data_IF_329051814576
#
_entry.id   IF_329051814576
#
_cell.length_a   1.000
_cell.length_b   1.000
_cell.length_c   1.000
_cell.angle_alpha   90.00
_cell.angle_beta   90.00
_cell.angle_gamma   90.00
#
_symmetry.space_group_name_H-M   'P 1'
#
loop_
_entity.id
_entity.type
_entity.pdbx_description
1 polymer ?
#
# COMPACT_ATOMS: atom_id res chain seq x y z
N UNK A 1 12.37 -77.18 9.82
CA UNK A 1 13.30 -75.98 9.06
C UNK A 1 11.88 -75.37 8.79
N UNK A 2 11.38 -74.21 8.86
CA UNK A 2 10.32 -72.93 8.39
C UNK A 2 10.80 -72.29 7.23
N UNK A 3 10.06 -72.28 6.11
CA UNK A 3 9.93 -71.03 5.65
C UNK A 3 8.61 -70.53 5.57
N UNK A 4 7.90 -69.86 5.92
CA UNK A 4 6.56 -69.03 5.48
C UNK A 4 7.00 -68.24 4.49
N UNK A 5 6.32 -67.86 3.40
CA UNK A 5 6.19 -67.38 2.51
C UNK A 5 4.74 -66.14 3.11
N UNK A 6 5.52 -64.61 3.44
CA UNK A 6 4.64 -63.75 4.03
C UNK A 6 4.22 -63.15 2.64
N UNK A 7 2.85 -62.73 1.79
CA UNK A 7 2.25 -62.53 1.47
C UNK A 7 2.42 -60.80 1.69
N UNK A 8 3.18 -59.79 1.07
CA UNK A 8 3.15 -58.73 1.32
C UNK A 8 1.81 -57.97 0.93
N UNK A 9 1.08 -57.70 1.52
CA UNK A 9 -0.56 -57.26 1.71
C UNK A 9 -0.09 -55.44 1.33
N UNK A 10 0.21 -55.02 0.15
CA UNK A 10 0.58 -53.63 0.03
C UNK A 10 -0.83 -52.90 0.21
N UNK A 11 -0.62 -52.17 1.23
CA UNK A 11 -2.12 -50.87 1.74
C UNK A 11 -2.08 -50.18 1.03
N UNK A 12 -3.37 -49.90 0.01
CA UNK A 12 -3.25 -48.30 -0.57
C UNK A 12 -2.71 -47.07 0.44
N UNK A 13 -1.22 -46.44 -0.51
CA UNK A 13 -1.16 -45.31 -0.26
C UNK A 13 -2.02 -44.15 0.05
N UNK A 14 -3.05 -43.87 1.01
CA UNK A 14 -3.86 -42.47 0.81
C UNK A 14 -3.10 -41.56 0.09
N UNK A 15 -3.24 -40.97 -1.12
CA UNK A 15 -2.54 -39.48 -1.16
C UNK A 15 -3.65 -38.85 -0.66
N UNK A 16 -3.16 -38.03 0.41
CA UNK A 16 -3.72 -36.69 0.76
C UNK A 16 -3.35 -35.81 -0.48
N UNK A 17 -4.49 -35.54 -0.72
CA UNK A 17 -5.17 -34.00 -1.72
C UNK A 17 -4.49 -33.20 -0.80
N UNK A 18 -3.37 -32.27 -1.14
CA UNK A 18 -2.62 -31.31 -0.92
C UNK A 18 -3.64 -30.23 -0.98
N UNK A 19 -3.64 -29.27 0.29
CA UNK A 19 -4.60 -28.17 0.45
C UNK A 19 -3.88 -27.26 -0.66
N UNK A 20 -4.35 -27.80 -2.24
CA UNK A 20 -4.12 -26.83 -2.89
C UNK A 20 -5.37 -26.16 -3.34
N UNK A 21 -5.18 -24.86 -3.26
CA UNK A 21 -6.03 -23.45 -3.97
C UNK A 21 -7.19 -23.48 -3.09
N UNK A 22 -7.61 -22.91 -2.10
CA UNK A 22 -8.97 -21.99 -2.12
C UNK A 22 -7.49 -20.63 -2.07
N UNK A 23 -7.37 -20.08 -3.66
CA UNK A 23 -7.23 -18.77 -3.89
C UNK A 23 -8.29 -18.36 -3.49
N UNK A 24 -7.88 -17.19 -2.48
CA UNK A 24 -9.17 -16.53 -2.07
C UNK A 24 -8.18 -15.55 -3.07
N UNK A 25 -9.53 -15.05 -3.99
CA UNK A 25 -9.53 -13.90 -4.56
C UNK A 25 -9.52 -12.88 -3.76
N UNK A 26 -8.29 -12.16 -3.14
CA UNK A 26 -8.32 -10.86 -2.74
C UNK A 26 -9.05 -9.55 -3.68
N UNK A 27 -9.90 -8.69 -3.38
CA UNK A 27 -10.75 -8.27 -4.17
C UNK A 27 -9.81 -6.67 -3.41
N UNK A 28 -9.05 -6.59 -5.12
CA UNK A 28 -8.33 -4.94 -5.30
C UNK A 28 -9.04 -4.31 -6.20
N UNK A 29 -9.54 -3.37 -5.33
CA UNK A 29 -10.64 -2.23 -6.19
C UNK A 29 -9.61 -1.53 -7.09
N UNK A 30 -10.22 -1.41 -8.47
CA UNK A 30 -9.44 -0.24 -9.61
C UNK A 30 -9.21 0.63 -8.72
N UNK A 31 -8.16 1.85 -8.70
CA UNK A 31 -7.33 2.48 -8.32
C UNK A 31 -8.19 3.67 -9.88
N UNK A 32 -9.29 4.83 -9.78
CA UNK A 32 -9.53 5.42 -10.90
C UNK A 32 -8.42 6.96 -10.47
N UNK A 33 -7.60 7.37 -10.94
CA UNK A 33 -6.91 9.02 -11.16
C UNK A 33 -7.71 9.96 -12.62
N UNK A 34 -8.92 10.57 -11.33
CA UNK A 34 -8.95 12.07 -12.00
C UNK A 34 -8.30 13.47 -12.08
N UNK A 35 -8.16 14.13 -13.29
CA UNK A 35 -6.96 15.31 -12.77
C UNK A 35 -8.32 16.19 -13.45
N UNK A 36 -8.77 16.89 -12.23
CA UNK A 36 -9.58 18.06 -12.58
C UNK A 36 -8.98 19.59 -13.84
N UNK A 37 -9.52 19.87 -13.88
CA UNK A 37 -9.28 21.01 -14.77
C UNK A 37 -8.56 22.50 -13.85
N UNK A 38 -8.58 22.10 -12.89
CA UNK A 38 -7.62 23.09 -11.73
C UNK A 38 -6.35 22.36 -11.52
N UNK A 39 -6.12 21.76 -11.78
CA UNK A 39 -4.76 20.44 -11.70
C UNK A 39 -4.99 19.96 -10.81
N UNK A 40 -5.94 19.99 -9.94
CA UNK A 40 -6.45 18.85 -8.70
C UNK A 40 -6.71 17.57 -9.04
N UNK A 41 -6.01 16.57 -8.38
CA UNK A 41 -5.70 15.28 -8.52
C UNK A 41 -6.38 14.26 -7.57
N UNK A 42 -7.42 13.51 -7.62
CA UNK A 42 -8.21 13.14 -6.91
C UNK A 42 -8.15 11.27 -7.65
N UNK A 43 -7.66 10.30 -6.89
CA UNK A 43 -7.66 8.92 -6.36
C UNK A 43 -8.76 8.25 -5.29
N UNK A 44 -9.43 7.63 -6.18
CA UNK A 44 -10.49 6.85 -5.85
C UNK A 44 -10.51 5.26 -6.23
N UNK A 45 -11.15 4.69 -5.19
CA UNK A 45 -11.51 3.50 -5.25
C UNK A 45 -12.71 3.21 -4.77
N UNK A 46 -13.47 2.19 -5.73
CA UNK A 46 -15.08 1.31 -4.83
C UNK A 46 -14.61 -0.13 -3.99
N UNK A 47 -14.66 0.15 -2.69
CA UNK A 47 -14.36 -1.19 -1.75
C UNK A 47 -15.44 -1.74 -1.72
N UNK A 48 -17.02 -1.42 -2.35
CA UNK A 48 -18.23 -1.79 -1.71
C UNK A 48 -18.68 -2.58 -0.47
N UNK A 49 -17.97 -1.21 0.45
CA UNK A 49 -18.06 -1.24 2.02
C UNK A 49 -18.69 -0.24 2.60
N UNK A 50 -19.83 0.05 3.21
CA UNK A 50 -20.02 1.45 3.79
C UNK A 50 -19.72 2.76 4.06
N UNK A 51 -18.26 2.62 4.47
CA UNK A 51 -16.93 3.48 4.73
C UNK A 51 -16.85 3.73 3.61
N UNK A 52 -15.95 5.12 4.06
CA UNK A 52 -15.53 5.73 3.17
C UNK A 52 -13.84 6.30 4.26
N UNK A 53 -12.91 5.82 3.66
CA UNK A 53 -11.42 6.88 4.31
C UNK A 53 -11.20 7.58 3.08
N UNK A 54 -11.35 9.21 3.56
CA UNK A 54 -10.76 10.05 2.73
C UNK A 54 -9.31 10.77 3.15
N UNK A 55 -8.23 11.21 2.25
CA UNK A 55 -6.95 11.59 2.71
C UNK A 55 -6.95 12.68 1.40
N UNK A 56 -6.38 13.97 2.16
CA UNK A 56 -5.56 15.12 1.48
C UNK A 56 -4.19 14.90 1.50
N UNK A 57 -3.92 15.59 0.55
CA UNK A 57 -2.07 15.74 0.22
C UNK A 57 -1.71 16.49 -0.23
N UNK A 58 -0.94 17.13 0.00
CA UNK A 58 -0.73 18.97 -0.64
C UNK A 58 1.01 18.69 -0.62
N UNK A 59 1.51 18.81 -1.89
CA UNK A 59 2.83 19.41 -1.97
C UNK A 59 3.56 20.55 -1.21
N UNK A 60 3.72 20.01 -0.32
CA UNK A 60 4.51 21.01 0.80
C UNK A 60 5.24 20.11 1.58
N UNK A 61 6.01 20.87 2.48
CA UNK A 61 6.92 20.18 3.62
C UNK A 61 8.15 21.01 3.75
N UNK A 62 9.23 20.48 4.63
CA UNK A 62 10.72 20.89 4.75
C UNK A 62 11.28 20.77 3.17
N UNK A 63 11.33 19.95 2.63
CA UNK A 63 11.57 20.32 1.19
C UNK A 63 11.64 21.70 0.43
N UNK A 64 10.40 22.75 1.07
CA UNK A 64 10.31 23.94 0.79
C UNK A 64 10.29 25.28 1.44
N UNK A 65 11.33 24.65 2.70
CA UNK A 65 11.24 25.46 3.60
C UNK A 65 12.93 26.22 2.92
N UNK A 66 13.09 27.50 3.31
CA UNK A 66 14.34 28.53 3.25
C UNK A 66 14.63 29.40 4.68
N UNK A 67 15.68 29.81 4.70
CA UNK A 67 15.92 30.61 5.97
C UNK A 67 14.94 31.23 6.21
N UNK A 68 13.91 32.12 5.62
CA UNK A 68 12.78 32.86 6.27
C UNK A 68 11.96 32.14 6.96
N UNK A 69 11.82 30.99 6.41
CA UNK A 69 10.44 29.95 6.66
C UNK A 69 10.72 28.74 7.79
N UNK A 70 11.93 28.78 7.85
CA UNK A 70 12.60 27.53 8.23
C UNK A 70 11.70 26.76 9.78
N UNK A 71 11.48 25.87 9.88
CA UNK A 71 10.13 24.93 10.62
C UNK A 71 9.10 25.32 10.98
N UNK A 72 8.55 25.44 9.58
CA UNK A 72 7.11 25.95 9.32
C UNK A 72 6.69 24.41 9.02
N UNK A 73 7.00 23.71 8.62
CA UNK A 73 6.63 22.30 8.02
C UNK A 73 6.83 21.44 9.94
N UNK A 74 7.51 21.44 10.26
CA UNK A 74 8.03 20.88 11.85
C UNK A 74 6.80 21.58 12.86
N UNK A 75 6.19 23.00 12.80
CA UNK A 75 5.31 23.32 13.26
C UNK A 75 4.16 23.11 13.40
N UNK A 76 3.53 23.10 11.13
CA UNK A 76 2.47 22.27 11.18
C UNK A 76 2.28 21.00 11.69
N UNK A 77 3.64 20.06 11.45
CA UNK A 77 3.37 18.40 11.66
C UNK A 77 2.69 18.99 13.28
N UNK A 78 2.89 19.87 14.16
CA UNK A 78 2.47 19.39 15.36
C UNK A 78 1.35 20.48 15.70
N UNK A 79 0.72 21.32 14.80
CA UNK A 79 -0.51 21.68 14.66
C UNK A 79 -1.75 21.00 14.12
N UNK A 80 -1.61 20.29 12.96
CA UNK A 80 -2.33 19.28 12.16
C UNK A 80 -2.85 18.36 12.62
N UNK A 81 -4.20 17.10 12.66
CA UNK A 81 -4.13 16.03 13.38
C UNK A 81 -2.90 15.25 13.29
N UNK A 82 -2.55 14.43 14.14
CA UNK A 82 -1.38 13.48 13.92
C UNK A 82 -1.56 12.52 13.18
N UNK A 83 -2.45 12.47 12.59
CA UNK A 83 -2.25 11.18 11.54
C UNK A 83 -2.28 11.57 10.09
N UNK A 84 -1.37 11.27 9.22
CA UNK A 84 -0.68 11.37 8.44
C UNK A 84 -0.60 9.57 7.75
N UNK A 85 -2.12 9.32 7.10
CA UNK A 85 -1.97 7.76 6.42
C UNK A 85 -1.38 7.66 5.16
N UNK A 86 -0.02 7.22 4.73
CA UNK A 86 0.48 7.05 3.44
C UNK A 86 -0.12 5.71 3.66
N UNK A 87 -1.46 5.44 2.29
CA UNK A 87 -1.75 4.64 1.62
C UNK A 87 -1.78 4.77 0.40
N UNK A 88 -1.83 3.48 -0.32
CA UNK A 88 -1.43 3.07 -1.95
C UNK A 88 -2.14 4.37 -2.41
N UNK A 89 -3.33 4.87 -2.11
CA UNK A 89 -4.08 5.81 -2.83
C UNK A 89 -3.45 7.71 -3.36
N UNK A 90 -2.61 7.66 -2.09
CA UNK A 90 -1.48 8.27 -1.99
C UNK A 90 -0.73 8.42 -3.14
N UNK A 91 -0.14 6.97 -2.95
CA UNK A 91 1.33 7.14 -4.03
C UNK A 91 0.64 6.88 -5.28
N UNK A 92 -0.44 6.20 -5.83
CA UNK A 92 -1.30 6.59 -6.84
C UNK A 92 -1.72 8.51 -7.86
N UNK A 93 -2.32 9.33 -6.68
CA UNK A 93 -2.59 10.07 -7.06
C UNK A 93 -1.10 10.65 -7.15
N UNK A 94 -0.27 10.61 -6.84
CA UNK A 94 1.22 11.22 -7.19
C UNK A 94 2.22 10.75 -7.74
N UNK A 95 1.51 9.57 -8.91
CA UNK A 95 2.82 8.73 -9.65
C UNK A 95 3.57 9.92 -10.69
N UNK A 96 4.76 9.23 -10.77
CA UNK A 96 5.79 10.27 -11.24
C UNK A 96 5.96 11.67 -10.39
N UNK A 97 5.42 11.66 -9.39
CA UNK A 97 5.93 13.30 -8.67
C UNK A 97 6.57 12.78 -7.76
N UNK A 98 7.55 13.42 -6.93
CA UNK A 98 8.17 13.53 -5.95
C UNK A 98 7.83 13.43 -4.48
N UNK A 99 6.20 13.85 -4.56
CA UNK A 99 5.54 13.50 -3.48
C UNK A 99 4.91 12.13 -3.12
N UNK A 100 5.16 10.90 -4.62
CA UNK A 100 4.74 9.81 -4.32
C UNK A 100 5.47 9.25 -3.03
N UNK A 101 6.78 9.54 -2.65
CA UNK A 101 7.99 9.32 -1.74
C UNK A 101 7.71 10.11 -0.45
N UNK A 102 8.64 9.69 0.37
CA UNK A 102 8.95 9.81 1.89
C UNK A 102 10.37 11.16 1.39
N UNK A 103 10.17 12.32 1.36
CA UNK A 103 11.25 13.18 0.72
C UNK A 103 11.42 13.90 2.04
N UNK A 104 12.92 13.42 3.13
CA UNK A 104 13.37 14.49 3.89
C UNK A 104 14.48 15.44 3.81
N UNK A 105 13.66 16.46 4.06
CA UNK A 105 14.56 17.71 3.72
C UNK A 105 14.61 18.63 2.27
N UNK A 106 15.71 19.68 1.81
CA UNK A 106 15.77 20.68 0.91
C UNK A 106 15.76 19.60 -0.56
N UNK A 107 15.18 19.96 -1.32
CA UNK A 107 15.28 19.23 -2.67
C UNK A 107 16.83 18.69 -3.36
N UNK A 108 17.90 19.98 -2.40
CA UNK A 108 19.37 19.49 -2.75
C UNK A 108 20.02 18.12 -1.92
N UNK A 109 19.06 17.40 -1.12
CA UNK A 109 19.58 16.46 -0.41
C UNK A 109 18.74 15.56 -0.95
N UNK A 110 18.21 15.37 -2.05
CA UNK A 110 17.44 14.31 -2.97
C UNK A 110 18.10 13.98 -4.35
N UNK A 111 18.61 12.76 -3.94
CA UNK A 111 19.72 12.16 -5.55
C UNK A 111 18.92 11.32 -6.02
#
# INVERSE_FOLDING_TARGET
MQRVLGRQILKPVRRWKSILTATRDVFFPETVVTTLPSGFRIATEDTKIPTATIGVWIDAGSRYENAANNGTAHFLEHMAFKEVVFDHLHIRAFEGNPLCMTILGPVENIK
#
